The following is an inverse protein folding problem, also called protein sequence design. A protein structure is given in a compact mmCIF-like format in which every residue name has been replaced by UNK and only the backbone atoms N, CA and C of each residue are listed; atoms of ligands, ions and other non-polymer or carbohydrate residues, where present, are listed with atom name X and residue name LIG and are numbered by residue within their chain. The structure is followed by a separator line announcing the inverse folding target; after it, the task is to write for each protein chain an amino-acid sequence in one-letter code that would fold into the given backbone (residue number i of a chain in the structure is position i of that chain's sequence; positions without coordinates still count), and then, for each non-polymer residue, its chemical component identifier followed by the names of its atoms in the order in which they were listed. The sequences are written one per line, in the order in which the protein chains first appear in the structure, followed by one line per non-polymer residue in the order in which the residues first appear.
data_IF_892601631367
#
_entry.id   IF_892601631367
#
_cell.length_a   1.000
_cell.length_b   1.000
_cell.length_c   1.000
_cell.angle_alpha   90.00
_cell.angle_beta   90.00
_cell.angle_gamma   90.00
#
_symmetry.space_group_name_H-M   'P 1'
#
loop_
_entity.id
_entity.type
_entity.pdbx_description
1 polymer ?
#
# COMPACT_ATOMS: atom_id res chain seq x y z
N UNK A 1 -54.40 -26.27 -21.38
CA UNK A 1 -53.59 -25.30 -20.37
C UNK A 1 -52.01 -25.62 -20.90
N UNK A 2 -51.39 -24.66 -21.51
CA UNK A 2 -50.02 -24.35 -21.73
C UNK A 2 -49.85 -23.22 -20.97
N UNK A 3 -49.00 -23.49 -19.85
CA UNK A 3 -48.08 -22.55 -19.24
C UNK A 3 -46.99 -22.04 -19.55
N UNK A 4 -47.13 -21.03 -20.87
CA UNK A 4 -45.88 -20.58 -21.61
C UNK A 4 -44.72 -20.04 -20.38
N UNK A 5 -43.56 -20.55 -20.90
CA UNK A 5 -42.20 -20.51 -19.53
C UNK A 5 -41.65 -18.74 -20.43
N UNK A 6 -42.42 -18.27 -19.63
CA UNK A 6 -41.64 -16.78 -19.85
C UNK A 6 -40.38 -16.25 -19.10
N UNK A 7 -39.35 -17.15 -19.48
CA UNK A 7 -38.23 -17.02 -18.81
C UNK A 7 -37.24 -16.16 -19.94
N UNK A 8 -37.29 -14.95 -19.86
CA UNK A 8 -36.91 -13.90 -20.78
C UNK A 8 -35.44 -13.18 -19.86
N UNK A 9 -34.62 -14.25 -20.60
CA UNK A 9 -33.23 -14.04 -20.01
C UNK A 9 -33.15 -12.35 -20.03
N UNK A 10 -33.40 -11.37 -19.17
CA UNK A 10 -32.70 -10.19 -19.58
C UNK A 10 -31.02 -10.21 -19.24
N UNK A 11 -30.55 -9.66 -19.78
CA UNK A 11 -28.76 -9.91 -20.01
C UNK A 11 -28.85 -8.97 -18.61
N UNK A 12 -28.85 -9.36 -17.33
CA UNK A 12 -28.55 -7.80 -16.51
C UNK A 12 -27.36 -8.48 -16.43
N UNK A 13 -26.32 -6.80 -16.18
CA UNK A 13 -25.15 -6.60 -16.03
C UNK A 13 -24.26 -7.92 -14.84
N UNK A 14 -23.11 -7.66 -14.63
CA UNK A 14 -22.37 -8.71 -13.93
C UNK A 14 -22.79 -8.04 -11.96
N UNK A 15 -23.05 -7.08 -12.25
CA UNK A 15 -23.98 -6.62 -10.97
C UNK A 15 -25.72 -5.94 -10.84
N UNK A 16 -26.23 -6.63 -10.21
CA UNK A 16 -27.99 -6.43 -9.91
C UNK A 16 -28.12 -5.05 -8.41
N UNK A 17 -28.47 -4.29 -8.77
CA UNK A 17 -28.67 -2.91 -7.53
C UNK A 17 -29.84 -3.95 -6.83
N UNK A 18 -30.01 -3.86 -5.65
CA UNK A 18 -31.21 -4.01 -5.02
C UNK A 18 -31.36 -2.65 -4.12
N UNK A 19 -32.73 -2.31 -3.57
CA UNK A 19 -32.95 -1.78 -2.72
C UNK A 19 -32.48 -0.82 -1.52
N UNK A 20 -31.29 -1.41 -1.02
CA UNK A 20 -30.17 -1.43 -0.06
C UNK A 20 -30.00 -0.20 -1.02
N UNK A 21 -29.67 0.15 -2.17
CA UNK A 21 -28.50 0.75 -2.75
C UNK A 21 -27.00 0.22 -3.46
N UNK A 22 -26.98 -1.24 -3.14
CA UNK A 22 -25.53 -1.98 -2.80
C UNK A 22 -25.86 -2.70 -3.91
N UNK A 23 -24.75 -3.35 -5.04
CA UNK A 23 -24.56 -3.95 -6.15
C UNK A 23 -24.08 -4.72 -5.09
N UNK A 24 -25.10 -6.52 -6.10
CA UNK A 24 -25.07 -7.67 -5.60
C UNK A 24 -24.39 -8.27 -6.99
N UNK A 25 -22.90 -9.14 -6.55
CA UNK A 25 -22.24 -9.60 -7.36
C UNK A 25 -22.39 -10.69 -8.42
N UNK A 26 -22.86 -11.01 -9.53
CA UNK A 26 -23.62 -12.43 -9.95
C UNK A 26 -24.31 -12.51 -9.51
N UNK A 27 -25.44 -11.60 -9.20
CA UNK A 27 -27.22 -12.19 -8.34
C UNK A 27 -26.65 -12.97 -7.50
N UNK A 28 -25.34 -12.71 -6.34
CA UNK A 28 -25.39 -13.36 -5.37
C UNK A 28 -24.65 -15.02 -5.11
N UNK A 29 -24.49 -15.38 -6.29
CA UNK A 29 -23.89 -16.73 -6.47
C UNK A 29 -22.83 -16.46 -5.59
N UNK A 30 -21.53 -17.74 -4.65
CA UNK A 30 -20.92 -17.42 -3.99
C UNK A 30 -19.46 -18.18 -5.24
N UNK A 31 -19.19 -17.24 -4.99
CA UNK A 31 -18.04 -17.23 -6.29
C UNK A 31 -16.38 -18.11 -5.30
N UNK A 32 -15.85 -18.95 -5.74
CA UNK A 32 -14.43 -20.03 -5.82
C UNK A 32 -13.22 -18.85 -6.19
N UNK A 33 -12.31 -18.79 -5.64
CA UNK A 33 -10.66 -18.35 -5.89
C UNK A 33 -10.56 -18.95 -7.31
N UNK A 34 -11.30 -20.82 -7.38
CA UNK A 34 -11.09 -20.97 -8.63
C UNK A 34 -11.23 -20.93 -9.60
N UNK A 35 -12.56 -20.43 -9.45
CA UNK A 35 -13.01 -19.93 -10.85
C UNK A 35 -13.21 -18.65 -11.29
N UNK A 36 -12.42 -17.97 -10.55
CA UNK A 36 -11.77 -16.27 -10.57
C UNK A 36 -10.54 -16.67 -11.04
N UNK A 37 -9.49 -17.71 -10.88
CA UNK A 37 -8.58 -18.11 -11.34
C UNK A 37 -8.53 -18.59 -12.61
N UNK A 38 -9.37 -19.55 -13.16
CA UNK A 38 -10.04 -20.07 -14.77
C UNK A 38 -10.72 -18.90 -15.26
N UNK A 39 -10.98 -17.73 -14.90
CA UNK A 39 -11.84 -16.74 -15.89
C UNK A 39 -10.99 -15.33 -15.96
N UNK A 40 -10.17 -15.74 -15.23
CA UNK A 40 -9.04 -14.16 -15.07
C UNK A 40 -7.89 -14.27 -15.57
N UNK A 41 -7.44 -15.71 -14.99
CA UNK A 41 -6.07 -16.02 -14.81
C UNK A 41 -4.74 -15.25 -13.94
N UNK A 42 -5.41 -14.97 -13.16
CA UNK A 42 -4.95 -14.10 -12.00
C UNK A 42 -4.41 -15.64 -10.80
N UNK A 43 -3.45 -15.25 -10.21
CA UNK A 43 -2.90 -15.61 -9.64
C UNK A 43 -3.15 -15.85 -8.13
N UNK A 44 -3.78 -17.11 -6.94
CA UNK A 44 -4.49 -16.93 -5.53
C UNK A 44 -3.99 -15.80 -4.67
N UNK A 45 -3.18 -15.51 -4.55
CA UNK A 45 -2.34 -14.37 -4.17
C UNK A 45 -2.99 -13.14 -4.20
N UNK A 46 -3.11 -12.76 -5.84
CA UNK A 46 -3.27 -11.87 -5.64
C UNK A 46 -4.85 -11.59 -5.57
N UNK A 47 -5.52 -12.63 -5.63
CA UNK A 47 -7.04 -12.67 -5.79
C UNK A 47 -7.27 -12.06 -4.12
N UNK A 48 -6.65 -12.52 -3.15
CA UNK A 48 -6.92 -13.13 -1.84
C UNK A 48 -6.45 -11.34 -1.12
N UNK A 49 -5.10 -10.70 -1.63
CA UNK A 49 -4.69 -9.93 -0.91
C UNK A 49 -5.80 -8.56 -1.95
N UNK A 50 -6.09 -8.55 -3.04
CA UNK A 50 -7.00 -8.06 -3.60
C UNK A 50 -8.24 -7.47 -2.31
N UNK A 51 -9.37 -8.47 -2.85
CA UNK A 51 -10.28 -8.85 -1.82
C UNK A 51 -10.12 -8.38 -0.71
N UNK A 52 -8.97 -8.53 -0.06
CA UNK A 52 -8.39 -7.88 1.11
C UNK A 52 -8.72 -6.66 1.54
N UNK A 53 -7.87 -6.31 0.56
CA UNK A 53 -7.76 -4.40 0.51
C UNK A 53 -9.19 -4.06 0.15
N UNK A 54 -9.55 -4.23 -0.91
CA UNK A 54 -11.32 -3.75 -0.97
C UNK A 54 -11.90 -3.95 -0.10
N UNK A 55 -11.88 -4.82 0.86
CA UNK A 55 -12.89 -4.87 2.04
C UNK A 55 -12.33 -3.67 3.19
N UNK A 56 -10.99 -3.73 3.31
CA UNK A 56 -10.37 -2.69 4.15
C UNK A 56 -10.93 -1.51 3.76
N UNK A 57 -10.76 -1.08 2.66
CA UNK A 57 -11.27 0.40 2.33
C UNK A 57 -12.35 0.38 2.69
N UNK A 58 -13.54 -0.35 2.08
CA UNK A 58 -15.11 -0.51 2.44
C UNK A 58 -15.76 -0.15 1.53
N UNK A 59 -14.89 -0.34 0.20
CA UNK A 59 -15.63 -0.50 -1.54
C UNK A 59 -16.54 -2.18 -1.68
N UNK A 60 -16.03 -2.94 -0.88
CA UNK A 60 -16.62 -4.27 -0.71
C UNK A 60 -17.61 -4.60 0.57
N UNK A 61 -18.38 -5.71 0.59
CA UNK A 61 -19.18 -6.34 1.71
C UNK A 61 -18.93 -7.66 1.08
N UNK A 62 -17.89 -8.48 2.41
CA UNK A 62 -18.01 -10.08 1.66
C UNK A 62 -18.81 -10.89 3.14
N UNK A 63 -19.39 -12.09 2.43
CA UNK A 63 -20.32 -12.80 3.30
C UNK A 63 -19.89 -13.93 2.93
N UNK A 64 -19.22 -14.55 3.48
CA UNK A 64 -18.36 -16.00 3.65
C UNK A 64 -19.85 -17.29 3.84
N UNK A 65 -19.53 -18.30 3.10
CA UNK A 65 -20.50 -19.34 3.17
C UNK A 65 -19.43 -20.43 2.80
N UNK A 66 -20.26 -21.54 2.87
CA UNK A 66 -19.77 -23.06 2.55
C UNK A 66 -18.66 -23.41 1.88
N UNK A 67 -19.54 -22.57 0.60
CA UNK A 67 -19.08 -23.13 -1.25
C UNK A 67 -18.81 -21.78 -1.60
N UNK A 68 -18.03 -20.74 -1.05
CA UNK A 68 -17.25 -19.57 -1.37
C UNK A 68 -17.44 -18.15 -0.74
N UNK A 69 -17.15 -17.59 -1.60
CA UNK A 69 -17.83 -15.81 -0.95
C UNK A 69 -18.75 -15.19 -1.83
N UNK A 70 -19.44 -14.31 -0.86
CA UNK A 70 -20.43 -13.30 -1.68
C UNK A 70 -20.20 -12.27 -1.58
N UNK A 71 -20.18 -11.65 -2.64
CA UNK A 71 -20.08 -10.06 -2.63
C UNK A 71 -20.51 -8.96 -3.37
N UNK A 72 -21.06 -8.02 -2.47
CA UNK A 72 -21.71 -6.76 -2.52
C UNK A 72 -20.83 -6.04 -2.39
N UNK A 73 -21.28 -4.61 -3.45
CA UNK A 73 -20.32 -3.80 -4.06
C UNK A 73 -21.19 -2.78 -3.55
N UNK A 74 -20.10 -1.73 -2.94
CA UNK A 74 -20.99 -0.40 -1.40
C UNK A 74 -20.34 0.64 -2.55
N UNK A 75 -20.86 2.09 -2.70
CA UNK A 75 -20.96 3.12 -3.94
C UNK A 75 -19.43 3.43 -3.25
N UNK A 76 -19.00 3.54 -4.41
CA UNK A 76 -17.49 4.16 -4.31
C UNK A 76 -17.51 5.15 -4.10
N UNK A 77 -16.42 4.95 -2.98
CA UNK A 77 -15.61 6.57 -2.18
C UNK A 77 -14.86 7.30 -2.87
N UNK A 78 -15.18 8.61 -3.75
CA UNK A 78 -14.74 9.09 -4.44
C UNK A 78 -14.44 10.52 -3.44
N UNK A 79 -12.72 9.77 -3.44
CA UNK A 79 -12.35 10.53 -2.47
C UNK A 79 -11.51 12.42 -3.21
N UNK A 80 -12.96 12.85 -4.01
CA UNK A 80 -12.40 14.19 -4.59
C UNK A 80 -13.51 15.08 -3.92
N UNK A 81 -14.13 15.00 -2.86
CA UNK A 81 -14.83 15.56 -2.13
C UNK A 81 -13.80 16.04 -0.92
N UNK A 82 -13.42 17.49 -0.77
CA UNK A 82 -12.52 18.47 1.08
C UNK A 82 -11.43 17.79 0.81
N UNK A 83 -10.24 18.26 -0.37
CA UNK A 83 -8.63 18.73 -0.08
C UNK A 83 -8.63 19.34 0.44
N UNK A 84 -10.03 20.82 1.65
CA UNK A 84 -9.44 22.04 1.59
C UNK A 84 -9.96 21.98 3.20
N UNK A 85 -10.19 21.05 3.71
CA UNK A 85 -11.08 21.05 4.75
C UNK A 85 -10.64 19.97 5.63
N UNK A 86 -9.30 19.87 6.04
CA UNK A 86 -8.71 19.40 7.52
C UNK A 86 -7.49 19.31 7.37
N UNK A 87 -6.88 20.40 7.63
CA UNK A 87 -5.24 20.49 8.29
C UNK A 87 -5.27 21.15 9.66
N UNK A 88 -5.78 20.81 10.38
CA UNK A 88 -5.45 21.51 12.09
C UNK A 88 -6.13 20.49 12.50
N UNK A 89 -5.27 20.50 14.42
CA UNK A 89 -5.56 18.94 15.02
C UNK A 89 -4.97 17.85 14.66
N UNK A 90 -4.44 16.81 15.20
CA UNK A 90 -3.94 17.02 16.90
C UNK A 90 -2.13 17.31 16.80
N UNK A 91 -2.04 18.65 17.87
CA UNK A 91 -1.09 18.46 17.94
C UNK A 91 -1.90 17.88 19.87
N UNK A 92 -0.29 17.43 20.83
CA UNK A 92 -1.14 16.96 21.51
C UNK A 92 -1.77 17.87 22.77
N UNK A 93 -3.16 16.78 23.85
CA UNK A 93 -3.20 17.37 24.67
C UNK A 93 -3.97 16.33 25.66
N UNK A 94 -2.94 16.41 26.54
CA UNK A 94 -3.13 15.45 27.40
C UNK A 94 -4.08 15.48 28.80
N UNK A 95 -5.56 15.19 28.82
CA UNK A 95 -6.42 15.08 29.99
C UNK A 95 -6.38 13.71 31.18
N UNK A 96 -5.66 14.18 32.07
CA UNK A 96 -6.10 12.84 33.01
C UNK A 96 -7.21 13.09 33.69
N UNK A 97 -8.27 12.20 33.87
CA UNK A 97 -9.67 11.94 34.74
C UNK A 97 -9.81 10.70 34.76
N UNK A 98 -9.11 10.08 36.36
CA UNK A 98 -9.63 9.25 37.27
C UNK A 98 -10.67 8.07 36.99
N UNK A 99 -10.14 7.01 37.62
CA UNK A 99 -10.91 6.12 38.40
C UNK A 99 -12.51 5.28 37.79
N UNK A 100 -12.82 4.35 37.58
CA UNK A 100 -12.06 2.90 37.84
C UNK A 100 -12.34 1.97 36.60
N UNK A 101 -12.47 0.95 36.73
CA UNK A 101 -12.79 -0.40 37.65
C UNK A 101 -13.15 -1.57 36.71
N UNK A 102 -13.09 -2.64 37.69
CA UNK A 102 -13.17 -4.55 37.30
C UNK A 102 -14.50 -4.75 36.56
N UNK A 103 -14.43 -5.99 36.04
CA UNK A 103 -13.29 -6.99 36.21
C UNK A 103 -13.57 -8.25 35.12
N UNK A 104 -12.58 -8.95 34.50
CA UNK A 104 -12.52 -10.66 34.42
C UNK A 104 -13.47 -11.31 33.29
N UNK A 105 -12.74 -12.16 32.16
CA UNK A 105 -13.10 -13.40 32.38
C UNK A 105 -11.54 -13.23 31.85
N UNK A 106 -11.01 -14.99 32.02
CA UNK A 106 -9.67 -15.56 31.58
C UNK A 106 -10.16 -15.80 30.16
N UNK A 107 -9.01 -16.13 29.65
CA UNK A 107 -8.29 -17.45 28.21
C UNK A 107 -7.02 -17.59 28.41
N UNK A 108 -6.94 -18.82 28.06
CA UNK A 108 -5.30 -19.02 28.27
C UNK A 108 -4.35 -19.09 27.03
N UNK A 109 -3.45 -18.38 26.11
CA UNK A 109 -2.79 -18.09 25.27
C UNK A 109 -1.21 -18.64 25.19
N UNK A 110 -1.31 -19.56 24.18
CA UNK A 110 0.59 -20.52 24.67
C UNK A 110 1.30 -19.37 23.82
N UNK A 111 2.72 -19.40 24.66
CA UNK A 111 4.05 -18.96 24.02
C UNK A 111 4.08 -19.14 22.28
N UNK A 112 4.09 -18.23 21.56
CA UNK A 112 5.19 -18.63 20.07
C UNK A 112 6.06 -17.29 20.35
N UNK A 113 7.27 -18.17 19.70
CA UNK A 113 8.32 -16.97 19.84
C UNK A 113 8.77 -16.73 18.38
N UNK A 114 8.40 -15.65 17.87
CA UNK A 114 9.13 -14.66 16.47
C UNK A 114 9.85 -13.42 16.80
N UNK A 115 10.92 -14.02 16.48
CA UNK A 115 11.61 -12.41 16.36
C UNK A 115 11.33 -11.67 15.21
N UNK A 116 10.61 -10.55 15.93
CA UNK A 116 10.47 -9.72 14.73
C UNK A 116 11.23 -8.53 15.07
N UNK A 117 12.52 -7.71 14.12
CA UNK A 117 13.14 -6.31 14.79
C UNK A 117 12.53 -5.61 14.76
N UNK A 118 12.91 -4.31 15.70
CA UNK A 118 12.81 -2.94 16.47
C UNK A 118 13.31 -2.09 14.95
N UNK A 119 11.51 -1.20 14.57
CA UNK A 119 11.66 0.21 14.53
C UNK A 119 10.87 1.26 15.54
N UNK A 120 11.24 1.15 16.47
CA UNK A 120 10.88 2.01 17.16
C UNK A 120 11.60 3.62 17.08
N UNK A 121 10.28 4.66 16.57
CA UNK A 121 10.96 5.84 16.37
C UNK A 121 11.53 7.00 17.98
N UNK A 122 12.17 6.79 17.85
CA UNK A 122 12.84 7.53 19.38
C UNK A 122 13.58 9.05 18.57
N UNK A 123 12.83 9.79 19.22
CA UNK A 123 13.27 11.49 18.94
C UNK A 123 14.18 11.53 20.04
N UNK A 124 15.79 11.45 20.04
CA UNK A 124 16.62 12.51 21.31
C UNK A 124 17.61 12.65 20.36
N UNK A 125 17.86 14.25 20.66
CA UNK A 125 18.77 15.40 20.28
C UNK A 125 20.34 14.87 20.87
N UNK A 126 21.08 14.21 20.30
CA UNK A 126 22.45 14.31 20.89
C UNK A 126 23.49 15.59 19.92
N UNK A 127 24.02 16.20 20.10
CA UNK A 127 24.72 17.21 19.69
C UNK A 127 26.28 16.98 18.92
N UNK A 128 26.30 16.12 17.89
CA UNK A 128 27.66 15.72 16.95
C UNK A 128 27.75 17.01 16.29
N UNK A 129 29.17 17.21 16.24
CA UNK A 129 29.95 17.98 15.28
C UNK A 129 28.96 17.71 13.85
N UNK A 130 28.32 19.11 13.64
CA UNK A 130 28.04 19.22 12.14
C UNK A 130 29.33 19.23 10.79
N UNK A 131 29.64 18.02 10.89
CA UNK A 131 30.74 17.56 9.87
C UNK A 131 29.99 18.62 8.20
N UNK A 132 30.87 19.43 8.04
CA UNK A 132 30.41 20.37 6.75
C UNK A 132 30.30 19.35 5.60
N UNK A 133 29.05 19.43 4.88
CA UNK A 133 28.87 18.23 4.31
C UNK A 133 29.16 18.64 2.96
N UNK A 134 29.83 18.67 2.59
CA UNK A 134 30.41 19.08 0.72
C UNK A 134 29.97 18.22 -0.24
N UNK A 135 29.01 18.61 -0.86
CA UNK A 135 28.63 17.64 -2.00
C UNK A 135 29.54 17.13 -3.22
N UNK A 136 30.36 17.97 -3.53
CA UNK A 136 31.76 17.84 -4.70
C UNK A 136 32.36 16.92 -3.89
N UNK A 137 32.90 16.74 -2.57
CA UNK A 137 33.32 15.51 -2.06
C UNK A 137 32.87 14.20 -1.68
N UNK A 138 31.79 14.63 -2.08
CA UNK A 138 31.17 13.23 -2.04
C UNK A 138 30.38 12.48 -3.23
N UNK A 139 30.50 13.51 -4.65
CA UNK A 139 30.70 13.03 -5.98
C UNK A 139 31.77 12.82 -6.39
N UNK A 140 32.84 13.12 -5.96
CA UNK A 140 34.02 12.39 -6.30
C UNK A 140 34.22 11.07 -5.68
N UNK A 141 33.73 10.66 -5.06
CA UNK A 141 33.54 9.18 -4.33
C UNK A 141 33.24 8.62 -5.14
N UNK A 142 31.49 9.05 -5.52
CA UNK A 142 30.54 8.57 -6.04
C UNK A 142 30.55 8.01 -7.94
N UNK A 143 32.34 8.96 -8.63
CA UNK A 143 32.68 8.58 -9.33
C UNK A 143 33.78 7.49 -9.40
N UNK A 144 34.39 7.16 -8.24
CA UNK A 144 35.81 6.35 -7.96
C UNK A 144 35.23 4.79 -7.57
N UNK A 145 33.83 4.89 -6.93
CA UNK A 145 32.90 3.71 -6.75
C UNK A 145 32.79 2.73 -7.73
N UNK A 146 33.31 1.43 -7.65
CA UNK A 146 33.31 0.36 -8.51
C UNK A 146 31.81 -0.36 -8.83
N UNK A 147 30.83 0.17 -8.70
CA UNK A 147 29.14 -0.16 -8.75
C UNK A 147 28.49 1.76 -10.01
N UNK A 148 29.13 0.83 -11.43
CA UNK A 148 28.69 1.89 -12.28
C UNK A 148 27.05 2.52 -12.42
N UNK A 149 26.40 1.91 -11.72
CA UNK A 149 25.20 2.54 -11.13
C UNK A 149 24.99 3.86 -10.22
N UNK A 150 26.26 3.74 -9.25
CA UNK A 150 26.43 4.80 -8.11
C UNK A 150 27.38 6.15 -8.68
N UNK A 151 28.13 5.68 -10.28
CA UNK A 151 28.84 6.66 -10.79
C UNK A 151 27.61 7.40 -11.79
N UNK A 152 26.51 6.12 -12.44
CA UNK A 152 25.67 6.66 -13.33
C UNK A 152 24.77 8.25 -12.42
N UNK A 153 24.99 7.44 -11.36
CA UNK A 153 23.60 8.63 -10.77
C UNK A 153 24.50 9.99 -10.29
N UNK A 154 25.97 9.65 -9.74
CA UNK A 154 26.85 10.77 -9.39
C UNK A 154 26.88 11.78 -11.08
N UNK A 155 26.81 11.50 -11.95
CA UNK A 155 27.25 11.56 -12.98
C UNK A 155 25.31 12.69 -13.58
N UNK A 156 24.47 12.09 -13.18
CA UNK A 156 23.29 12.73 -13.44
C UNK A 156 22.84 13.83 -12.06
N UNK A 157 23.47 13.86 -11.01
CA UNK A 157 23.69 14.75 -9.69
C UNK A 157 24.38 15.99 -10.68
N UNK A 158 25.45 15.73 -10.93
CA UNK A 158 26.39 16.93 -10.97
C UNK A 158 26.09 17.35 -12.72
N UNK A 159 25.15 16.74 -13.65
CA UNK A 159 24.35 17.67 -14.67
C UNK A 159 22.81 17.88 -14.30
N UNK A 160 22.15 17.62 -13.21
CA UNK A 160 21.36 18.60 -13.31
C UNK A 160 21.52 19.77 -11.72
N UNK A 161 22.54 19.74 -11.74
CA UNK A 161 23.20 20.66 -10.44
C UNK A 161 22.38 20.67 -9.24
N UNK A 162 22.02 19.67 -8.56
CA UNK A 162 20.61 19.41 -7.52
C UNK A 162 21.80 20.39 -6.57
N UNK A 163 21.03 20.50 -5.79
CA UNK A 163 21.32 21.63 -4.52
C UNK A 163 20.90 20.39 -3.50
N UNK A 164 21.63 20.20 -2.66
CA UNK A 164 21.93 18.67 -1.75
C UNK A 164 22.80 19.24 -0.46
N UNK A 165 22.17 19.76 0.60
CA UNK A 165 22.65 20.34 1.68
C UNK A 165 22.74 19.00 2.67
N UNK A 166 22.41 18.05 2.57
CA UNK A 166 22.41 16.82 3.87
C UNK A 166 22.65 15.63 2.73
N UNK A 167 23.72 14.91 3.45
CA UNK A 167 24.11 13.30 3.32
C UNK A 167 22.38 12.72 3.20
N UNK A 168 21.50 13.00 3.83
CA UNK A 168 20.03 12.15 4.18
C UNK A 168 19.69 12.57 2.75
N UNK A 169 19.71 13.52 2.48
CA UNK A 169 18.91 13.63 0.98
C UNK A 169 19.93 13.70 0.01
N UNK A 170 20.88 13.17 0.07
CA UNK A 170 21.74 12.10 -0.75
C UNK A 170 21.47 11.03 -1.38
N UNK A 171 21.63 10.28 0.44
CA UNK A 171 20.76 9.04 0.23
C UNK A 171 19.52 8.91 -0.40
N UNK A 172 18.54 9.61 0.16
CA UNK A 172 17.29 9.33 -0.65
C UNK A 172 17.24 9.83 -2.18
N UNK A 173 18.15 10.49 -2.55
CA UNK A 173 18.02 10.91 -4.67
C UNK A 173 18.75 9.39 -4.77
N UNK A 174 19.69 8.87 -4.15
CA UNK A 174 20.40 7.25 -4.45
C UNK A 174 19.15 6.59 -4.44
N UNK A 175 18.91 6.55 -3.28
CA UNK A 175 17.64 5.05 -3.33
C UNK A 175 16.74 5.35 -4.31
N UNK A 176 15.99 6.63 -4.89
CA UNK A 176 14.86 6.72 -5.77
C UNK A 176 15.40 6.50 -7.12
N UNK A 177 16.95 6.86 -7.72
CA UNK A 177 17.05 6.88 -8.90
C UNK A 177 18.33 5.19 -8.99
N UNK A 178 18.24 4.25 -7.94
CA UNK A 178 19.15 2.96 -7.57
C UNK A 178 18.37 2.06 -9.18
N UNK A 179 17.47 1.97 -9.64
CA UNK A 179 16.44 1.13 -10.35
C UNK A 179 16.43 1.74 -11.78
N UNK A 180 16.56 2.92 -11.84
CA UNK A 180 16.84 3.41 -12.75
C UNK A 180 18.44 3.31 -13.43
N UNK A 181 19.06 3.41 -12.67
CA UNK A 181 21.02 3.46 -12.81
C UNK A 181 21.17 2.01 -12.91
N UNK A 182 20.05 1.21 -12.34
CA UNK A 182 20.55 -0.48 -12.46
C UNK A 182 20.48 -0.90 -13.70
N UNK A 183 19.54 -0.24 -14.31
CA UNK A 183 18.91 -1.03 -15.94
C UNK A 183 19.81 -0.27 -16.86
N UNK A 184 20.24 0.71 -16.71
CA UNK A 184 21.35 1.19 -17.74
C UNK A 184 22.74 0.60 -17.48
N UNK A 185 23.02 -0.19 -16.73
CA UNK A 185 24.04 -0.68 -16.47
C UNK A 185 25.09 -1.52 -17.83
N UNK A 186 24.23 -1.80 -18.34
CA UNK A 186 24.80 -2.18 -19.53
C UNK A 186 25.36 -1.51 -20.86
N UNK A 187 24.97 0.14 -20.67
CA UNK A 187 25.41 0.51 -21.67
C UNK A 187 26.67 1.23 -21.85
N UNK A 188 27.51 1.39 -22.66
CA UNK A 188 28.75 1.62 -22.82
C UNK A 188 28.90 3.25 -23.46
N UNK A 189 29.97 4.36 -23.36
CA UNK A 189 30.16 5.66 -23.59
C UNK A 189 31.23 5.29 -24.85
N UNK A 190 30.96 4.30 -25.30
CA UNK A 190 31.93 3.89 -26.89
C UNK A 190 31.11 3.43 -28.52
N UNK A 191 29.81 3.48 -27.94
CA UNK A 191 28.77 3.46 -28.63
C UNK A 191 28.11 5.21 -29.42
#
# INVERSE_FOLDING_TARGET
MLFQICTTQAVRGFTSITENGKGVVLGGKPIRHTDVIVDLGIERTHYVNWITRLRREGYIETKRTPYGLVISVNKAQKRFSNLSLNKQMSRGLTSKSTKKKEMSINESEMSINETGNKYSSSTESSKLPKTSFDLEKELSKMSEDTKRFIQIIGLWIKEKHLVIENKEQLQVCIKRNLKAAQNLNGYTNVD
#
